data_IF_612177356197
#
_entry.id   IF_612177356197
#
_cell.length_a   1.000
_cell.length_b   1.000
_cell.length_c   1.000
_cell.angle_alpha   90.00
_cell.angle_beta   90.00
_cell.angle_gamma   90.00
#
_symmetry.space_group_name_H-M   'P 1'
#
loop_
_entity.id
_entity.type
_entity.pdbx_description
1 polymer ?
#
# COMPACT_ATOMS: atom_id res chain seq x y z
N UNK A 1 -26.61 -23.91 -10.80
CA UNK A 1 -26.47 -22.60 -10.38
C UNK A 1 -24.88 -22.69 -9.68
N UNK A 2 -24.27 -21.40 -10.08
CA UNK A 2 -22.33 -21.72 -9.42
C UNK A 2 -22.58 -21.15 -8.41
N UNK A 3 -21.43 -21.79 -7.76
CA UNK A 3 -21.17 -20.64 -6.47
C UNK A 3 -19.37 -21.14 -6.82
N UNK A 4 -18.51 -20.62 -7.57
CA UNK A 4 -17.11 -21.11 -6.90
C UNK A 4 -16.69 -20.60 -5.77
N UNK A 5 -15.86 -21.89 -5.43
CA UNK A 5 -14.92 -21.82 -4.44
C UNK A 5 -13.50 -20.92 -4.88
N UNK A 6 -13.34 -20.01 -4.45
CA UNK A 6 -12.20 -19.33 -4.41
C UNK A 6 -11.08 -19.39 -3.40
N UNK A 7 -9.64 -20.11 -3.59
CA UNK A 7 -8.80 -20.10 -2.17
C UNK A 7 -8.03 -19.30 -2.52
N UNK A 8 -7.82 -18.56 -2.32
CA UNK A 8 -6.78 -17.18 -1.61
C UNK A 8 -6.32 -17.17 -0.58
N UNK A 9 -5.58 -17.54 0.33
CA UNK A 9 -5.11 -17.75 1.41
C UNK A 9 -4.73 -16.36 1.94
N UNK A 10 -4.74 -16.45 3.49
CA UNK A 10 -3.73 -15.31 4.27
C UNK A 10 -3.71 -13.94 3.88
N UNK A 11 -3.90 -13.13 5.16
CA UNK A 11 -3.43 -13.65 6.58
C UNK A 11 -4.20 -12.18 7.37
N UNK A 12 -4.53 -12.94 8.59
CA UNK A 12 -5.25 -12.21 10.30
C UNK A 12 -3.87 -12.21 10.58
N UNK A 13 -3.08 -10.87 10.40
CA UNK A 13 -2.15 -10.33 11.68
C UNK A 13 -3.04 -9.34 12.61
N UNK A 14 -3.09 -9.92 13.41
CA UNK A 14 -2.80 -8.87 15.07
C UNK A 14 -2.69 -7.72 15.72
N UNK A 15 -3.36 -6.69 16.29
CA UNK A 15 -2.76 -6.03 17.41
C UNK A 15 -3.12 -4.56 16.70
N UNK A 16 -3.18 -3.18 17.67
CA UNK A 16 -4.36 -2.20 17.23
C UNK A 16 -3.24 -0.86 16.58
N UNK A 17 -3.38 -1.15 15.21
CA UNK A 17 -3.18 -0.25 14.49
C UNK A 17 -3.60 -0.62 12.94
N UNK A 18 -4.71 -0.84 12.45
CA UNK A 18 -5.10 -1.38 11.28
C UNK A 18 -5.06 -0.35 10.51
N UNK A 19 -3.67 -0.23 10.04
CA UNK A 19 -3.92 0.83 8.76
C UNK A 19 -4.69 -0.01 7.76
N UNK A 20 -6.02 0.56 7.27
CA UNK A 20 -6.73 0.05 6.10
C UNK A 20 -6.10 0.64 4.74
N UNK A 21 -6.22 -0.53 3.62
CA UNK A 21 -5.83 0.35 2.18
C UNK A 21 -6.81 0.69 1.48
N UNK A 22 -6.26 1.94 0.82
CA UNK A 22 -7.14 2.91 0.23
C UNK A 22 -6.98 2.59 -1.36
N UNK A 23 -5.74 2.18 -1.55
CA UNK A 23 -5.40 2.06 -3.02
C UNK A 23 -4.11 1.68 -3.30
N UNK A 24 -3.63 0.54 -4.15
CA UNK A 24 -2.23 0.40 -4.63
C UNK A 24 -2.21 0.41 -6.19
N UNK A 25 -1.27 0.82 -6.75
CA UNK A 25 -0.78 1.20 -8.02
C UNK A 25 0.80 0.49 -8.26
N UNK A 26 0.69 -0.12 -8.97
CA UNK A 26 1.94 -0.72 -9.50
C UNK A 26 2.43 0.00 -10.59
N UNK A 27 3.63 0.80 -10.96
CA UNK A 27 4.16 1.44 -11.99
C UNK A 27 5.96 0.79 -11.94
N UNK A 28 6.92 1.36 -13.02
CA UNK A 28 7.56 1.33 -13.78
C UNK A 28 8.57 1.94 -12.36
N UNK A 29 9.80 1.57 -12.03
CA UNK A 29 10.44 1.94 -11.38
C UNK A 29 11.01 3.49 -11.18
N UNK A 30 10.85 4.12 -10.43
CA UNK A 30 11.32 5.28 -10.55
C UNK A 30 12.13 5.90 -9.91
N UNK A 31 13.48 6.77 -9.97
CA UNK A 31 14.48 6.57 -8.39
C UNK A 31 14.16 7.78 -7.62
N UNK A 32 13.28 8.65 -8.05
CA UNK A 32 12.42 9.62 -7.40
C UNK A 32 11.15 9.60 -6.79
N UNK A 33 10.47 8.17 -7.22
CA UNK A 33 9.10 8.08 -6.70
C UNK A 33 9.01 7.65 -4.97
N UNK A 34 10.18 7.99 -4.13
CA UNK A 34 10.64 7.82 -3.00
C UNK A 34 10.29 9.11 -2.20
N UNK A 35 11.15 9.90 -3.03
CA UNK A 35 11.02 11.55 -2.50
C UNK A 35 9.44 12.40 -2.62
N UNK A 36 8.74 11.69 -3.12
CA UNK A 36 7.32 12.12 -3.59
C UNK A 36 6.85 11.39 -2.49
N UNK A 37 7.10 10.36 -2.10
CA UNK A 37 5.89 9.46 -0.69
C UNK A 37 6.86 9.93 0.45
N UNK A 38 8.07 10.40 0.65
CA UNK A 38 8.55 10.89 1.89
C UNK A 38 7.68 12.17 1.73
N UNK A 39 7.78 13.11 0.70
CA UNK A 39 6.87 14.77 1.19
C UNK A 39 5.55 14.26 1.18
N UNK A 40 4.73 12.92 1.05
CA UNK A 40 3.50 12.98 1.23
C UNK A 40 3.21 12.43 2.79
N UNK A 41 4.15 11.89 3.23
CA UNK A 41 4.15 11.25 4.60
C UNK A 41 4.96 12.39 5.46
N UNK A 42 5.16 13.33 5.49
CA UNK A 42 5.58 14.42 6.19
C UNK A 42 4.41 15.42 6.10
N UNK A 43 3.31 15.35 5.01
CA UNK A 43 2.36 16.21 5.23
C UNK A 43 0.87 15.84 5.04
N UNK A 44 0.86 14.70 5.13
CA UNK A 44 -0.20 13.50 5.11
C UNK A 44 -0.59 12.78 6.23
N UNK A 45 0.27 12.43 6.81
CA UNK A 45 0.30 11.26 8.03
C UNK A 45 -0.49 11.80 9.16
N UNK A 46 -0.20 13.04 9.56
CA UNK A 46 -1.16 14.06 10.90
C UNK A 46 -2.54 13.91 10.35
N UNK A 47 -2.88 13.99 9.13
CA UNK A 47 -4.13 13.26 8.69
C UNK A 47 -4.53 12.47 8.28
N UNK A 48 -3.99 10.90 8.79
CA UNK A 48 -4.37 9.82 8.57
C UNK A 48 -3.98 8.78 7.45
N UNK A 49 -3.18 9.27 6.67
CA UNK A 49 -2.90 9.27 5.19
C UNK A 49 -1.30 8.60 5.38
N UNK A 50 -1.15 7.50 5.28
CA UNK A 50 0.94 7.04 4.95
C UNK A 50 0.96 6.44 3.14
N UNK A 51 1.72 6.75 2.79
CA UNK A 51 2.57 6.39 1.57
C UNK A 51 3.02 5.29 1.88
N UNK A 52 3.12 4.11 1.52
CA UNK A 52 3.99 2.92 0.89
C UNK A 52 4.68 2.71 -0.16
N UNK A 53 5.94 2.40 -0.37
CA UNK A 53 6.83 2.13 -1.47
C UNK A 53 7.34 0.68 -1.82
N UNK A 54 6.89 -0.03 -2.15
CA UNK A 54 8.05 -1.48 -2.39
C UNK A 54 8.40 -1.58 -3.38
N UNK A 55 9.30 -2.29 -3.97
CA UNK A 55 9.85 -2.45 -5.59
C UNK A 55 10.12 -3.88 -5.66
N UNK A 56 9.44 -4.24 -6.76
CA UNK A 56 9.60 -5.78 -7.54
C UNK A 56 10.21 -6.11 -8.32
N UNK A 57 11.69 -6.47 -8.82
CA UNK A 57 12.26 -6.08 -10.20
C UNK A 57 12.37 -4.75 -10.67
N UNK A 58 11.88 -4.60 -11.99
CA UNK A 58 11.84 -3.02 -12.68
C UNK A 58 10.52 -2.03 -12.41
N UNK A 59 9.84 -2.78 -11.32
CA UNK A 59 8.47 -2.44 -10.82
C UNK A 59 8.58 -1.47 -9.25
N UNK A 60 7.44 -0.59 -9.03
CA UNK A 60 7.52 0.06 -7.59
C UNK A 60 6.34 -0.10 -7.57
N UNK A 61 5.58 -0.55 -6.46
CA UNK A 61 4.14 -0.26 -6.08
C UNK A 61 4.16 0.78 -4.75
N UNK A 62 3.07 1.47 -5.05
CA UNK A 62 2.81 2.79 -3.94
C UNK A 62 1.37 2.34 -3.80
N UNK A 63 1.42 2.42 -2.21
CA UNK A 63 -0.22 1.90 -1.42
C UNK A 63 0.01 3.00 -0.73
N UNK A 64 -1.46 3.19 -0.54
CA UNK A 64 -1.99 4.34 0.28
C UNK A 64 -3.02 3.54 1.65
N UNK A 65 -2.35 3.74 2.58
CA UNK A 65 -3.37 3.43 3.73
C UNK A 65 -3.74 4.50 4.41
N UNK A 66 -4.58 3.91 5.23
CA UNK A 66 -5.59 5.14 5.98
C UNK A 66 -5.56 4.97 7.84
N UNK A 67 -4.98 5.40 8.63
CA UNK A 67 -4.37 4.93 10.00
C UNK A 67 -5.67 5.53 11.19
#
# INVERSE_FOLDING_TARGET
MSVEENPDTEVKLTSPTQLTVLASKQIAAHPELYKIVDLCNRTLRDRGLIFGLSKTGDKMTVTIYEA
#
